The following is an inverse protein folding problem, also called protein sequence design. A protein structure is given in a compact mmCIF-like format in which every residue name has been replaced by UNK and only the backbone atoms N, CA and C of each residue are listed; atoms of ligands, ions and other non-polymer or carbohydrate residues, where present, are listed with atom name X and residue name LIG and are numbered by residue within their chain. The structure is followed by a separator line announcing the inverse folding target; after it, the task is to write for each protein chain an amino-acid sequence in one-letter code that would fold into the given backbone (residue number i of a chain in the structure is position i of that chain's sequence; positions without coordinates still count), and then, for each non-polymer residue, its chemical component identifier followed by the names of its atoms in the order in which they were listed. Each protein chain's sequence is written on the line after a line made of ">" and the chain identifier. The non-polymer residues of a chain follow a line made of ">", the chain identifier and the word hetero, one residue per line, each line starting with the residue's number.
data_IF_236289020978
#
_entry.id   IF_236289020978
#
_cell.length_a   1.000
_cell.length_b   1.000
_cell.length_c   1.000
_cell.angle_alpha   90.00
_cell.angle_beta   90.00
_cell.angle_gamma   90.00
#
_symmetry.space_group_name_H-M   'P 1'
#
loop_
_entity.id
_entity.type
_entity.pdbx_description
1 polymer ?
#
# COMPACT_ATOMS: atom_id res chain seq x y z
N UNK A 1 42.73 33.10 19.07
CA UNK A 1 42.33 33.44 20.36
C UNK A 1 41.23 32.50 20.98
N UNK A 2 41.12 32.80 22.36
CA UNK A 2 40.04 32.19 22.82
C UNK A 2 39.12 31.64 22.51
N UNK A 3 38.71 30.13 22.88
CA UNK A 3 38.15 29.80 24.44
C UNK A 3 36.46 30.67 24.73
N UNK A 4 35.49 29.70 24.74
CA UNK A 4 35.44 28.76 25.76
C UNK A 4 34.44 28.09 25.01
N UNK A 5 33.81 26.65 25.70
CA UNK A 5 33.83 25.58 26.66
C UNK A 5 32.71 25.55 27.84
N UNK A 6 31.95 24.93 27.98
CA UNK A 6 30.98 24.09 28.46
C UNK A 6 30.39 23.10 27.96
N UNK A 7 29.95 21.80 28.19
CA UNK A 7 30.86 20.66 28.90
C UNK A 7 29.87 20.36 30.41
N UNK A 8 29.34 19.29 30.45
CA UNK A 8 28.89 18.28 31.68
C UNK A 8 27.68 16.80 31.50
N UNK A 9 28.08 15.96 32.12
CA UNK A 9 28.80 14.63 32.61
C UNK A 9 27.58 14.37 33.19
N UNK A 10 27.86 12.57 33.13
CA UNK A 10 28.57 11.29 32.32
C UNK A 10 27.12 10.25 32.27
N UNK A 11 27.16 9.61 31.21
CA UNK A 11 27.87 8.35 30.85
C UNK A 11 28.14 6.80 31.65
N UNK A 12 27.95 5.78 31.20
CA UNK A 12 28.94 4.45 31.69
C UNK A 12 28.83 4.19 33.30
N UNK A 13 29.14 2.67 33.45
CA UNK A 13 29.04 1.63 32.35
C UNK A 13 28.85 0.03 32.86
N UNK A 14 28.72 -0.94 32.48
CA UNK A 14 28.47 -2.53 33.24
C UNK A 14 29.53 -2.75 33.26
N UNK A 15 30.04 -3.28 34.29
CA UNK A 15 31.38 -4.38 34.61
C UNK A 15 30.93 -5.62 35.59
N UNK A 16 31.22 -7.11 35.23
CA UNK A 16 31.17 -8.22 36.80
C UNK A 16 32.29 -8.62 36.94
N UNK A 17 32.75 -9.02 38.21
CA UNK A 17 33.31 -10.31 38.45
C UNK A 17 32.84 -11.38 39.47
N UNK A 18 33.42 -12.20 38.99
CA UNK A 18 33.34 -13.92 40.48
C UNK A 18 33.51 -13.48 41.51
N UNK A 19 32.63 -14.58 42.44
CA UNK A 19 32.95 -15.13 43.82
C UNK A 19 34.32 -15.19 44.42
N UNK A 20 34.07 -15.08 46.36
CA UNK A 20 34.90 -15.98 46.79
C UNK A 20 34.88 -16.38 48.04
N UNK A 21 34.70 -17.41 48.73
CA UNK A 21 34.56 -18.24 50.26
C UNK A 21 33.30 -18.12 50.98
N UNK A 22 33.43 -19.26 52.03
CA UNK A 22 32.64 -19.44 52.97
C UNK A 22 33.55 -18.91 54.02
N UNK A 23 32.05 -18.93 55.08
CA UNK A 23 32.23 -19.14 56.76
C UNK A 23 31.08 -19.93 57.62
N UNK A 24 31.60 -20.62 58.73
CA UNK A 24 30.47 -21.43 59.11
C UNK A 24 29.75 -20.78 60.46
N UNK A 25 28.84 -21.79 60.58
CA UNK A 25 28.75 -22.11 61.81
C UNK A 25 27.20 -20.81 62.50
N UNK A 26 26.14 -21.26 63.33
CA UNK A 26 26.54 -22.43 63.87
C UNK A 26 24.56 -23.42 63.80
N UNK A 27 24.80 -24.60 64.11
CA UNK A 27 23.38 -25.64 64.40
C UNK A 27 23.13 -25.63 66.06
N UNK A 28 21.76 -25.18 66.64
CA UNK A 28 20.56 -26.18 68.02
C UNK A 28 20.27 -27.25 67.12
N UNK A 29 20.20 -28.53 67.57
CA UNK A 29 18.79 -29.90 67.34
C UNK A 29 17.66 -29.75 68.12
N UNK A 30 17.06 -30.72 67.23
CA UNK A 30 15.99 -31.14 67.51
C UNK A 30 15.89 -31.74 69.43
N UNK A 31 13.84 -31.71 69.07
CA UNK A 31 13.61 -33.33 69.13
C UNK A 31 13.02 -33.43 68.08
N UNK A 32 12.70 -34.97 67.55
CA UNK A 32 11.52 -35.36 66.95
C UNK A 32 10.56 -35.97 67.52
N UNK A 33 9.24 -35.43 66.88
CA UNK A 33 7.85 -36.43 67.25
C UNK A 33 7.72 -36.95 65.52
N UNK A 34 7.26 -38.05 65.25
CA UNK A 34 7.20 -38.68 63.70
C UNK A 34 5.58 -39.50 64.01
N UNK A 35 4.47 -38.79 63.28
CA UNK A 35 3.25 -39.58 62.96
C UNK A 35 2.69 -39.54 61.51
N UNK A 36 2.30 -40.90 61.56
CA UNK A 36 1.60 -40.69 60.37
C UNK A 36 1.20 -39.87 58.95
N UNK A 37 0.62 -41.06 57.95
CA UNK A 37 0.89 -40.19 56.67
C UNK A 37 -0.75 -40.02 56.57
N UNK A 38 -0.76 -38.49 55.61
CA UNK A 38 -2.54 -38.32 55.30
C UNK A 38 -2.30 -37.96 54.27
N UNK A 39 -2.38 -38.84 52.99
CA UNK A 39 -2.76 -38.70 51.51
C UNK A 39 -3.81 -37.48 51.12
N UNK A 40 -3.69 -36.31 51.45
CA UNK A 40 -4.62 -35.18 50.58
C UNK A 40 -4.74 -35.73 49.26
N UNK A 41 -5.81 -36.21 48.82
CA UNK A 41 -5.79 -35.67 47.61
C UNK A 41 -6.15 -34.39 47.15
N UNK A 42 -5.16 -33.69 46.58
CA UNK A 42 -5.35 -32.69 45.82
C UNK A 42 -6.34 -32.51 44.61
N UNK A 43 -7.58 -32.90 44.50
CA UNK A 43 -8.32 -32.79 43.29
C UNK A 43 -8.22 -31.24 42.53
N UNK A 44 -6.74 -31.67 41.82
CA UNK A 44 -6.53 -30.28 41.09
C UNK A 44 -8.02 -30.16 40.10
N UNK A 45 -8.57 -29.47 40.44
CA UNK A 45 -9.66 -28.76 39.26
C UNK A 45 -8.91 -28.00 38.35
N UNK A 46 -8.66 -28.66 37.76
CA UNK A 46 -8.33 -27.85 35.56
C UNK A 46 -8.95 -26.68 35.68
N UNK A 47 -8.46 -25.44 35.89
CA UNK A 47 -8.75 -24.48 35.85
C UNK A 47 -8.88 -24.26 33.90
N UNK A 48 -9.96 -24.98 33.20
CA UNK A 48 -10.33 -25.46 32.11
C UNK A 48 -10.14 -23.64 31.59
N UNK A 49 -9.54 -23.13 30.80
CA UNK A 49 -9.36 -21.44 30.50
C UNK A 49 -10.94 -21.31 29.92
N UNK A 50 -12.01 -20.15 30.52
CA UNK A 50 -13.05 -20.58 29.84
C UNK A 50 -12.88 -20.12 28.52
N UNK A 51 -13.65 -20.15 27.67
CA UNK A 51 -12.92 -20.32 25.94
C UNK A 51 -13.83 -18.74 25.95
N UNK A 52 -13.76 -17.67 26.64
CA UNK A 52 -14.05 -16.56 26.23
C UNK A 52 -13.81 -16.32 24.40
N UNK A 53 -14.70 -16.17 23.83
CA UNK A 53 -15.22 -15.72 22.85
C UNK A 53 -14.59 -14.50 22.28
N UNK A 54 -12.94 -14.50 21.60
CA UNK A 54 -12.28 -13.34 21.35
C UNK A 54 -12.52 -12.83 19.93
N UNK A 55 -13.45 -11.74 20.68
CA UNK A 55 -14.08 -10.33 19.48
C UNK A 55 -12.83 -9.36 19.22
N UNK A 56 -12.10 -9.77 18.34
CA UNK A 56 -10.84 -9.11 17.14
C UNK A 56 -11.74 -7.92 17.03
N UNK A 57 -10.90 -6.95 17.24
CA UNK A 57 -11.48 -5.25 16.68
C UNK A 57 -10.54 -4.95 15.70
N UNK A 58 -10.51 -4.58 14.64
CA UNK A 58 -9.32 -4.36 13.85
C UNK A 58 -10.26 -2.73 13.23
N UNK A 59 -9.56 -1.89 12.58
CA UNK A 59 -9.67 -0.46 11.70
C UNK A 59 -9.12 -0.44 10.48
N UNK A 60 -9.59 -0.83 9.72
CA UNK A 60 -8.95 -0.80 8.51
C UNK A 60 -9.23 1.20 8.28
N UNK A 61 -7.85 1.18 7.26
CA UNK A 61 -7.25 2.58 6.68
C UNK A 61 -6.79 3.08 7.97
N UNK A 62 -7.00 3.03 9.54
CA UNK A 62 -6.11 3.64 10.20
C UNK A 62 -6.36 5.09 10.78
N UNK A 63 -5.35 6.30 10.51
CA UNK A 63 -5.55 7.38 10.70
C UNK A 63 -5.00 7.95 9.44
N UNK A 64 -5.38 7.37 8.28
CA UNK A 64 -4.86 7.76 6.82
C UNK A 64 -5.38 8.80 6.21
N UNK A 65 -5.30 9.63 5.04
CA UNK A 65 -6.45 10.17 4.43
C UNK A 65 -6.11 9.81 3.30
N UNK A 66 -7.71 9.49 2.69
CA UNK A 66 -7.83 9.13 0.96
C UNK A 66 -8.43 10.45 0.29
N UNK A 67 -7.07 10.91 -0.70
CA UNK A 67 -7.38 12.42 -1.12
C UNK A 67 -7.09 11.63 -2.83
N UNK A 68 -8.63 12.07 -3.31
CA UNK A 68 -8.97 11.64 -4.49
C UNK A 68 -9.90 12.28 -5.80
N UNK A 69 -9.33 12.24 -6.58
CA UNK A 69 -10.46 13.57 -7.70
C UNK A 69 -11.94 14.17 -7.17
N UNK A 70 -12.32 14.94 -7.03
CA UNK A 70 -14.09 14.84 -7.58
C UNK A 70 -14.59 14.15 -8.66
N UNK A 71 -14.20 14.57 -9.45
CA UNK A 71 -14.30 13.95 -10.69
C UNK A 71 -14.40 12.09 -11.14
N UNK A 72 -13.63 11.79 -9.99
CA UNK A 72 -13.65 10.03 -9.91
C UNK A 72 -14.91 9.26 -10.36
N UNK A 73 -14.88 8.19 -11.03
CA UNK A 73 -15.84 7.47 -12.10
C UNK A 73 -16.74 6.65 -10.60
N UNK A 74 -17.72 5.94 -10.74
CA UNK A 74 -18.60 4.96 -9.78
C UNK A 74 -17.80 4.04 -10.42
N UNK A 75 -17.42 3.51 -9.14
CA UNK A 75 -17.10 1.79 -9.17
C UNK A 75 -15.52 2.38 -9.16
N UNK A 76 -14.91 3.22 -8.86
CA UNK A 76 -13.47 2.94 -8.76
C UNK A 76 -13.34 2.96 -7.45
N UNK A 77 -12.24 2.17 -6.82
CA UNK A 77 -11.53 1.35 -5.81
C UNK A 77 -10.81 3.00 -5.59
N UNK A 78 -11.18 3.79 -4.41
CA UNK A 78 -10.51 4.74 -4.09
C UNK A 78 -8.58 4.20 -2.75
N UNK A 79 -8.99 3.52 -1.95
CA UNK A 79 -8.21 2.50 -1.23
C UNK A 79 -8.62 1.39 -1.04
N UNK A 80 -7.44 0.22 -0.42
CA UNK A 80 -7.60 -1.17 -0.51
C UNK A 80 -6.63 -1.36 0.90
N UNK A 81 -7.39 -2.02 2.05
CA UNK A 81 -6.70 -2.54 3.37
C UNK A 81 -6.65 -3.94 3.35
N UNK A 82 -5.38 -4.50 3.23
CA UNK A 82 -5.07 -6.07 3.58
C UNK A 82 -4.74 -6.45 4.53
N UNK A 83 -5.71 -7.45 5.22
CA UNK A 83 -5.72 -7.97 6.76
C UNK A 83 -5.06 -9.63 6.58
N UNK A 84 -4.50 -10.34 6.60
CA UNK A 84 -3.96 -11.21 7.04
C UNK A 84 -4.87 -12.19 7.57
N UNK A 85 -4.50 -13.60 7.26
CA UNK A 85 -5.78 -14.56 8.27
C UNK A 85 -5.29 -14.42 9.77
N UNK A 86 -4.04 -14.18 10.37
CA UNK A 86 -3.52 -14.07 10.99
C UNK A 86 -4.00 -12.79 12.35
N UNK A 87 -3.73 -12.01 11.63
CA UNK A 87 -4.37 -10.68 12.22
C UNK A 87 -5.39 -10.79 12.61
N UNK A 88 -6.67 -11.38 11.46
CA UNK A 88 -8.04 -11.25 11.29
C UNK A 88 -9.04 -12.55 12.45
N UNK A 89 -7.93 -13.89 12.00
CA UNK A 89 -8.84 -14.42 13.19
C UNK A 89 -7.52 -15.17 14.08
N UNK A 90 -6.79 -14.99 14.40
CA UNK A 90 -5.38 -15.40 15.07
C UNK A 90 -4.85 -16.59 14.49
N UNK A 91 -5.37 -17.00 13.50
CA UNK A 91 -4.74 -18.70 12.88
C UNK A 91 -4.34 -18.27 11.27
N UNK A 92 -3.80 -19.55 10.67
CA UNK A 92 -3.25 -19.24 9.27
C UNK A 92 -4.13 -19.34 8.19
N UNK A 93 -5.16 -20.16 8.97
CA UNK A 93 -6.44 -20.11 7.61
C UNK A 93 -7.87 -19.69 8.97
N UNK A 94 -8.63 -19.80 8.57
CA UNK A 94 -10.57 -19.50 9.31
C UNK A 94 -11.63 -19.94 8.44
N UNK A 95 -12.51 -20.91 8.49
CA UNK A 95 -13.57 -20.73 8.32
C UNK A 95 -15.06 -19.93 8.31
N UNK A 96 -15.64 -18.76 7.29
CA UNK A 96 -15.76 -17.83 7.80
C UNK A 96 -17.53 -18.70 7.81
N UNK A 97 -18.11 -18.42 8.73
CA UNK A 97 -19.59 -18.90 8.55
C UNK A 97 -20.90 -17.95 8.29
N UNK A 98 -20.68 -16.97 8.31
CA UNK A 98 -21.33 -15.68 7.96
C UNK A 98 -21.05 -14.34 8.14
N UNK A 99 -21.75 -13.10 8.12
CA UNK A 99 -21.61 -12.00 8.12
C UNK A 99 -22.83 -10.94 9.03
N UNK A 100 -22.46 -9.91 9.91
CA UNK A 100 -23.89 -8.78 10.10
C UNK A 100 -22.46 -7.48 9.23
N UNK A 101 -23.58 -6.72 8.66
CA UNK A 101 -23.12 -5.91 7.59
C UNK A 101 -23.94 -4.61 8.20
N UNK A 102 -23.51 -3.46 8.26
CA UNK A 102 -24.13 -2.74 8.66
C UNK A 102 -24.04 -1.09 8.12
N UNK A 103 -25.03 -0.62 7.24
CA UNK A 103 -24.91 0.83 6.60
C UNK A 103 -24.22 1.52 7.34
N UNK A 104 -23.83 2.43 6.34
CA UNK A 104 -22.95 3.71 7.48
C UNK A 104 -22.37 3.72 8.79
N UNK A 105 -21.95 2.24 8.98
CA UNK A 105 -21.52 1.92 9.86
C UNK A 105 -22.47 1.88 11.30
N UNK A 106 -23.59 1.78 10.93
CA UNK A 106 -24.58 2.09 12.16
C UNK A 106 -25.89 0.64 12.35
N UNK A 107 -25.33 0.27 13.20
CA UNK A 107 -25.82 -1.52 13.99
C UNK A 107 -27.29 -1.27 14.41
N UNK A 108 -27.65 0.19 14.90
CA UNK A 108 -28.93 0.61 15.68
C UNK A 108 -30.28 0.05 14.48
N UNK A 109 -30.05 0.87 13.26
CA UNK A 109 -30.72 0.45 12.46
C UNK A 109 -31.15 -0.87 11.35
N UNK A 110 -30.39 -1.84 11.86
CA UNK A 110 -30.44 -3.10 11.58
C UNK A 110 -29.03 -3.83 11.12
N UNK A 111 -29.13 -4.66 10.40
CA UNK A 111 -28.17 -5.66 9.24
C UNK A 111 -29.11 -5.25 7.98
N UNK A 112 -27.62 -5.03 7.08
CA UNK A 112 -28.04 -5.54 5.13
C UNK A 112 -27.33 -6.51 5.04
N UNK A 113 -27.83 -7.65 3.63
CA UNK A 113 -27.27 -8.77 3.29
C UNK A 113 -25.93 -8.49 2.27
N UNK A 114 -25.60 -6.95 2.26
CA UNK A 114 -24.31 -6.74 1.45
C UNK A 114 -24.45 -7.02 -0.25
N UNK A 115 -23.45 -7.31 -0.76
CA UNK A 115 -21.66 -6.86 -0.72
C UNK A 115 -21.71 -5.22 0.09
N UNK A 116 -21.87 -4.26 -0.86
CA UNK A 116 -21.72 -3.42 -0.78
C UNK A 116 -22.34 -2.35 0.17
N UNK A 117 -21.93 -1.29 0.89
CA UNK A 117 -22.33 -0.88 2.00
C UNK A 117 -22.04 1.09 1.87
N UNK A 118 -23.28 1.39 2.23
CA UNK A 118 -22.83 2.70 2.07
C UNK A 118 -21.90 3.24 3.26
N UNK A 119 -20.87 4.59 2.90
CA UNK A 119 -20.08 4.92 4.23
C UNK A 119 -21.35 6.09 4.83
N UNK A 120 -20.72 6.15 6.32
CA UNK A 120 -21.20 8.13 6.67
C UNK A 120 -20.63 8.94 6.08
N UNK A 121 -19.74 8.85 5.43
CA UNK A 121 -18.88 9.51 4.08
C UNK A 121 -19.85 9.50 2.57
N UNK A 122 -20.18 11.11 2.16
CA UNK A 122 -20.92 11.19 0.77
C UNK A 122 -20.44 10.51 -0.06
N UNK A 123 -20.28 9.85 -0.91
CA UNK A 123 -19.96 9.66 -1.99
C UNK A 123 -18.89 8.60 -1.99
N UNK A 124 -18.41 7.76 -1.09
CA UNK A 124 -17.91 6.40 -0.54
C UNK A 124 -18.85 5.28 -0.50
N UNK A 125 -18.81 4.57 -0.93
CA UNK A 125 -18.83 3.12 -0.90
C UNK A 125 -17.74 2.03 0.07
N UNK A 126 -18.45 0.80 0.96
CA UNK A 126 -17.34 0.18 1.37
C UNK A 126 -17.39 -0.97 1.41
N UNK A 127 -17.12 -2.32 0.59
CA UNK A 127 -17.13 -3.71 0.58
C UNK A 127 -15.73 -4.70 1.64
N UNK A 128 -15.89 -5.82 1.69
CA UNK A 128 -14.99 -6.66 2.32
C UNK A 128 -14.91 -8.41 1.35
N UNK A 129 -13.69 -8.22 0.52
CA UNK A 129 -13.72 -9.65 -0.39
C UNK A 129 -12.88 -10.11 0.67
N UNK A 130 -13.38 -11.86 1.10
CA UNK A 130 -12.28 -13.01 1.81
C UNK A 130 -11.89 -13.45 0.20
N UNK A 131 -10.89 -13.49 0.38
CA UNK A 131 -10.20 -14.41 -1.21
C UNK A 131 -10.14 -14.15 -2.20
N UNK A 132 -10.54 -12.67 -2.41
CA UNK A 132 -11.59 -12.76 -3.60
C UNK A 132 -12.90 -12.06 -3.82
N UNK A 133 -13.41 -13.16 -2.36
CA UNK A 133 -15.16 -13.60 -3.26
C UNK A 133 -15.79 -12.47 -2.11
N UNK A 134 -16.58 -11.26 -2.45
CA UNK A 134 -17.61 -10.44 -2.32
C UNK A 134 -18.27 -10.93 -0.54
N UNK A 135 -17.92 -10.56 0.40
CA UNK A 135 -19.09 -10.82 1.67
C UNK A 135 -20.29 -10.71 1.82
N UNK A 136 -21.04 -11.39 1.75
CA UNK A 136 -22.40 -10.99 2.05
C UNK A 136 -22.97 -11.38 3.49
N UNK A 137 -24.11 -11.34 4.17
CA UNK A 137 -25.01 -11.91 5.45
C UNK A 137 -24.11 -13.27 5.27
N UNK A 138 -24.71 -13.67 4.26
CA UNK A 138 -24.64 -15.50 4.21
C UNK A 138 -23.71 -16.03 3.60
N UNK A 139 -22.42 -15.39 3.54
CA UNK A 139 -21.09 -16.04 3.01
C UNK A 139 -20.29 -16.87 3.74
N UNK A 140 -20.33 -18.06 3.22
CA UNK A 140 -19.26 -19.77 4.03
C UNK A 140 -18.29 -19.63 3.24
N UNK A 141 -17.26 -19.19 3.68
CA UNK A 141 -15.82 -19.23 2.47
C UNK A 141 -14.65 -19.24 3.27
N UNK A 142 -13.83 -20.46 3.18
CA UNK A 142 -12.25 -20.20 4.16
C UNK A 142 -11.51 -19.04 3.59
N UNK A 143 -11.46 -17.98 4.64
CA UNK A 143 -9.99 -17.52 4.57
C UNK A 143 -8.52 -18.07 4.48
N UNK A 144 -7.80 -17.94 3.76
CA UNK A 144 -6.65 -18.62 3.30
C UNK A 144 -5.45 -17.45 2.97
N UNK A 145 -5.49 -16.53 2.05
CA UNK A 145 -4.22 -15.23 1.76
C UNK A 145 -5.10 -14.38 2.21
N UNK A 146 -6.03 -13.45 2.17
CA UNK A 146 -6.31 -12.36 2.12
C UNK A 146 -7.64 -11.89 2.38
N UNK A 147 -7.82 -10.63 3.40
CA UNK A 147 -9.32 -10.19 3.77
C UNK A 147 -9.13 -8.62 3.30
N UNK A 148 -9.78 -8.62 1.71
CA UNK A 148 -9.60 -7.31 1.62
C UNK A 148 -10.68 -6.60 1.67
N UNK A 149 -10.29 -4.91 2.37
CA UNK A 149 -11.23 -4.16 2.54
C UNK A 149 -11.51 -3.16 1.79
N UNK A 150 -12.48 -2.98 0.86
CA UNK A 150 -12.26 -1.99 -0.37
C UNK A 150 -13.31 -0.44 0.28
N UNK A 151 -12.54 0.52 -0.56
CA UNK A 151 -13.50 2.00 -0.42
C UNK A 151 -13.44 2.28 -1.76
N UNK A 152 -14.69 2.39 -2.09
CA UNK A 152 -14.93 2.86 -3.50
C UNK A 152 -16.01 4.09 -4.38
N UNK A 153 -16.10 4.89 -5.24
CA UNK A 153 -16.72 5.88 -5.57
C UNK A 153 -18.25 4.76 -5.61
N UNK A 154 -19.07 5.77 -5.38
CA UNK A 154 -20.41 5.36 -5.21
C UNK A 154 -21.13 6.30 -6.07
N UNK A 155 -22.55 5.88 -6.36
CA UNK A 155 -23.36 7.00 -7.03
C UNK A 155 -23.90 8.28 -6.19
N UNK A 156 -23.58 8.45 -4.75
CA UNK A 156 -24.02 9.53 -4.14
C UNK A 156 -23.10 10.64 -4.85
N UNK A 157 -23.31 11.90 -4.21
CA UNK A 157 -22.61 13.28 -4.43
C UNK A 157 -21.48 12.97 -3.20
N UNK A 158 -20.31 13.53 -4.39
CA UNK A 158 -19.09 13.34 -3.54
C UNK A 158 -18.62 14.46 -2.92
N UNK A 159 -18.44 14.53 -0.95
CA UNK A 159 -18.58 15.34 -0.27
C UNK A 159 -17.26 14.75 1.08
N UNK A 160 -16.28 15.29 1.08
CA UNK A 160 -15.35 15.49 2.61
C UNK A 160 -15.85 14.79 3.56
N UNK A 161 -15.26 14.31 4.25
CA UNK A 161 -15.74 13.85 5.95
C UNK A 161 -14.38 12.81 6.79
N UNK A 162 -14.88 12.68 7.49
CA UNK A 162 -14.30 11.24 8.41
C UNK A 162 -14.79 10.03 8.55
N UNK A 163 -14.55 8.67 7.85
CA UNK A 163 -15.30 7.45 8.25
C UNK A 163 -15.32 7.31 9.62
N UNK A 164 -14.17 7.31 10.60
CA UNK A 164 -14.54 7.52 12.31
C UNK A 164 -16.00 8.41 12.17
N UNK A 165 -16.56 7.68 13.24
CA UNK A 165 -17.68 8.53 13.98
C UNK A 165 -18.05 7.87 15.26
N UNK A 166 -16.85 7.06 15.15
CA UNK A 166 -16.72 6.94 17.02
C UNK A 166 -17.41 5.27 17.11
N UNK A 167 -17.19 5.01 18.35
CA UNK A 167 -17.04 3.75 19.00
C UNK A 167 -18.07 2.65 18.25
N UNK A 168 -19.09 3.25 17.58
CA UNK A 168 -20.60 2.30 17.13
C UNK A 168 -20.20 2.60 15.60
N UNK A 169 -19.28 2.42 15.19
CA UNK A 169 -19.33 2.37 13.50
C UNK A 169 -18.60 1.58 13.42
N UNK A 170 -19.49 0.43 13.33
CA UNK A 170 -18.87 -1.36 13.21
C UNK A 170 -19.62 -1.16 11.63
N UNK A 171 -18.84 -1.68 10.71
CA UNK A 171 -19.23 -1.65 9.13
C UNK A 171 -19.25 -3.58 8.72
N UNK A 172 -18.50 -4.47 9.29
CA UNK A 172 -18.29 -6.39 9.18
C UNK A 172 -18.12 -6.52 11.44
N UNK A 173 -19.36 -7.34 11.12
CA UNK A 173 -19.02 -8.64 12.31
C UNK A 173 -18.66 -9.67 11.14
N UNK A 174 -18.05 -10.68 11.52
CA UNK A 174 -17.38 -11.71 10.83
C UNK A 174 -17.46 -12.86 11.79
N UNK A 175 -18.72 -13.58 11.14
CA UNK A 175 -18.59 -15.06 12.37
C UNK A 175 -17.60 -16.03 11.55
N UNK A 176 -16.71 -16.55 12.32
CA UNK A 176 -15.80 -17.76 11.78
C UNK A 176 -16.14 -19.24 13.11
N UNK A 177 -15.61 -20.19 12.34
CA UNK A 177 -15.54 -21.63 13.34
C UNK A 177 -14.04 -21.21 14.38
N UNK A 178 -14.49 -21.42 15.44
CA UNK A 178 -13.29 -21.13 16.59
C UNK A 178 -13.98 -22.06 17.59
N UNK A 179 -13.05 -22.80 18.68
CA UNK A 179 -13.99 -23.63 19.51
C UNK A 179 -15.08 -24.28 19.35
N UNK A 180 -15.89 -24.00 20.50
CA UNK A 180 -17.24 -24.78 20.41
C UNK A 180 -18.23 -23.71 20.25
N UNK A 181 -18.18 -22.60 20.34
CA UNK A 181 -19.45 -21.40 19.81
C UNK A 181 -19.01 -20.17 18.82
N UNK A 182 -17.79 -20.56 17.97
CA UNK A 182 -17.75 -19.87 16.89
C UNK A 182 -17.09 -18.61 17.91
N UNK A 183 -16.24 -17.63 17.31
CA UNK A 183 -15.73 -16.45 17.33
C UNK A 183 -16.40 -15.16 16.20
N UNK A 184 -16.28 -14.00 16.17
CA UNK A 184 -16.38 -12.97 15.08
C UNK A 184 -15.38 -11.80 15.17
N UNK A 185 -15.02 -11.65 14.31
CA UNK A 185 -13.87 -10.07 13.86
C UNK A 185 -14.78 -9.32 13.63
N UNK A 186 -14.57 -8.08 14.65
CA UNK A 186 -15.27 -7.01 14.28
C UNK A 186 -14.24 -5.52 13.12
N UNK A 187 -15.17 -5.20 11.99
CA UNK A 187 -13.87 -4.14 11.23
C UNK A 187 -14.89 -2.86 11.26
N UNK A 188 -13.91 -2.07 12.19
CA UNK A 188 -14.26 -0.47 11.92
C UNK A 188 -13.38 0.17 10.60
N UNK A 189 -14.21 1.50 10.35
CA UNK A 189 -13.48 1.91 9.46
C UNK A 189 -12.89 3.87 10.21
N UNK A 190 -11.48 3.79 9.41
CA UNK A 190 -10.95 5.38 10.24
C UNK A 190 -10.30 5.95 8.99
N UNK A 191 -10.78 7.00 8.18
CA UNK A 191 -9.67 7.75 7.56
C UNK A 191 -10.29 8.72 7.40
N UNK A 192 -9.86 9.91 6.99
CA UNK A 192 -10.26 11.40 5.95
C UNK A 192 -10.40 11.39 4.91
N UNK A 193 -11.57 10.99 3.95
CA UNK A 193 -11.55 11.52 2.79
C UNK A 193 -11.73 12.88 2.11
N UNK A 194 -11.12 12.95 1.26
CA UNK A 194 -11.05 14.57 0.81
C UNK A 194 -11.22 14.54 -0.96
N UNK A 195 -12.21 14.88 -1.66
CA UNK A 195 -12.47 15.10 -2.63
C UNK A 195 -12.10 16.54 -3.14
N UNK A 196 -10.71 16.35 -3.76
CA UNK A 196 -10.47 17.55 -4.42
C UNK A 196 -10.80 18.35 -5.93
N UNK A 197 -11.30 19.09 -5.88
CA UNK A 197 -11.33 20.00 -6.92
C UNK A 197 -10.56 20.02 -8.31
N UNK A 198 -10.35 18.93 -9.43
CA UNK A 198 -9.60 19.24 -10.29
C UNK A 198 -8.19 17.67 -9.97
N UNK A 199 -7.67 18.04 -11.17
CA UNK A 199 -6.27 17.16 -11.70
C UNK A 199 -4.89 17.87 -11.76
N UNK A 200 -3.74 17.88 -12.16
CA UNK A 200 -3.27 18.44 -13.39
C UNK A 200 -3.54 18.13 -14.72
N UNK A 201 -3.00 18.94 -15.67
CA UNK A 201 -2.93 18.92 -17.05
C UNK A 201 -1.61 18.63 -16.90
N UNK A 202 -2.15 17.75 -18.59
CA UNK A 202 -0.11 17.36 -18.86
C UNK A 202 -0.63 17.67 -20.44
N UNK A 203 0.32 18.77 -21.01
CA UNK A 203 0.29 19.32 -22.77
C UNK A 203 0.93 18.12 -23.34
N UNK A 204 0.03 17.99 -24.51
CA UNK A 204 0.58 17.28 -25.57
C UNK A 204 1.93 17.57 -26.07
N UNK A 205 3.27 16.61 -26.15
CA UNK A 205 4.75 17.49 -26.67
C UNK A 205 5.21 16.54 -27.65
N UNK A 206 5.68 16.75 -28.59
CA UNK A 206 6.41 16.48 -29.18
C UNK A 206 7.98 16.62 -29.46
N UNK A 207 8.85 15.41 -29.15
CA UNK A 207 10.11 15.62 -29.13
C UNK A 207 10.53 15.16 -30.17
N UNK A 208 11.68 16.50 -31.07
CA UNK A 208 12.27 16.31 -32.15
C UNK A 208 13.74 15.74 -32.07
N UNK A 209 13.97 14.77 -32.16
CA UNK A 209 15.35 13.93 -31.94
C UNK A 209 16.23 14.71 -32.93
N UNK A 210 17.51 14.80 -33.46
CA UNK A 210 18.50 15.56 -34.53
C UNK A 210 18.46 13.76 -35.10
N UNK A 211 18.68 13.97 -36.87
CA UNK A 211 18.67 13.43 -37.67
C UNK A 211 20.41 12.59 -37.50
N UNK A 212 20.76 11.18 -37.79
CA UNK A 212 22.15 10.83 -37.14
C UNK A 212 22.22 9.69 -38.09
N UNK A 213 23.19 9.56 -38.62
CA UNK A 213 23.54 8.29 -39.53
C UNK A 213 23.75 7.38 -38.72
N UNK A 214 23.62 5.86 -39.79
CA UNK A 214 23.37 4.90 -39.07
C UNK A 214 24.42 3.95 -38.51
N UNK A 215 25.52 4.53 -39.28
CA UNK A 215 27.46 3.83 -38.99
C UNK A 215 27.28 4.45 -37.68
N UNK A 216 26.69 5.10 -37.06
CA UNK A 216 27.01 5.38 -35.27
C UNK A 216 26.43 4.11 -34.60
N UNK A 217 25.92 3.42 -34.63
CA UNK A 217 25.31 2.01 -33.71
C UNK A 217 25.95 1.02 -34.22
N UNK A 218 26.79 0.56 -33.46
CA UNK A 218 27.99 -0.19 -32.87
C UNK A 218 27.72 -1.42 -32.50
N UNK A 219 26.50 -2.18 -31.99
CA UNK A 219 25.95 -2.99 -31.96
C UNK A 219 24.28 -2.85 -30.85
N UNK A 220 23.97 -4.09 -30.55
CA UNK A 220 22.48 -3.52 -30.02
C UNK A 220 22.80 -3.53 -28.67
N UNK A 221 21.71 -2.18 -27.93
CA UNK A 221 22.11 -1.29 -26.70
C UNK A 221 22.45 -0.04 -27.05
N UNK A 222 23.89 -0.13 -28.04
CA UNK A 222 24.32 1.25 -28.62
C UNK A 222 23.14 2.29 -29.26
N UNK A 223 23.71 4.02 -28.30
CA UNK A 223 22.57 4.98 -28.55
C UNK A 223 23.02 5.96 -29.01
N UNK A 224 21.94 7.29 -29.68
CA UNK A 224 22.62 7.99 -30.34
C UNK A 224 21.32 8.92 -30.76
N UNK A 225 21.82 10.33 -31.12
CA UNK A 225 21.03 11.07 -31.34
C UNK A 225 20.16 12.08 -29.87
N UNK A 226 20.97 12.00 -29.09
CA UNK A 226 20.34 12.29 -27.39
C UNK A 226 19.38 13.91 -27.27
N UNK A 227 18.34 13.63 -26.53
CA UNK A 227 17.70 14.75 -26.81
C UNK A 227 17.27 15.05 -25.41
N UNK A 228 17.08 15.94 -24.88
CA UNK A 228 16.87 16.21 -23.39
C UNK A 228 15.48 17.09 -23.67
N UNK A 229 14.34 17.05 -23.24
CA UNK A 229 13.04 17.63 -22.46
C UNK A 229 12.49 17.82 -21.30
N UNK A 230 11.38 18.01 -20.82
CA UNK A 230 10.96 18.47 -19.79
C UNK A 230 9.22 17.81 -20.52
N UNK A 231 8.91 16.64 -19.34
CA UNK A 231 7.67 16.72 -19.20
C UNK A 231 6.86 17.73 -17.91
N UNK A 232 5.89 18.38 -18.62
CA UNK A 232 5.41 19.63 -17.48
C UNK A 232 3.93 18.97 -17.38
N UNK A 233 3.78 18.83 -15.76
CA UNK A 233 2.21 18.92 -15.26
C UNK A 233 2.09 20.10 -14.84
N UNK A 234 0.83 20.23 -15.08
CA UNK A 234 0.17 22.00 -14.83
C UNK A 234 -0.67 21.96 -14.25
N UNK A 235 -0.70 22.95 -12.84
CA UNK A 235 -2.00 23.74 -12.14
C UNK A 235 -2.18 22.23 -11.42
N UNK A 236 -1.48 21.36 -10.71
CA UNK A 236 -1.88 20.21 -10.34
C UNK A 236 -2.28 21.14 -8.69
N UNK A 237 -3.38 20.94 -7.98
CA UNK A 237 -3.96 21.46 -6.36
C UNK A 237 -3.31 20.49 -5.87
N UNK A 238 -3.46 21.36 -4.30
CA UNK A 238 -3.18 20.64 -3.28
C UNK A 238 -4.07 20.16 -2.80
N UNK A 239 -3.64 19.08 -1.57
CA UNK A 239 -4.66 17.88 -1.02
C UNK A 239 -4.35 16.58 -1.06
N UNK A 240 -3.93 16.33 -2.69
CA UNK A 240 -3.15 15.01 -2.73
C UNK A 240 -2.21 14.57 -1.61
N UNK A 241 -1.84 13.83 -0.88
CA UNK A 241 -0.66 12.95 -0.74
C UNK A 241 0.18 12.76 -0.98
N UNK A 242 0.30 12.48 -2.45
CA UNK A 242 1.15 11.95 -3.49
C UNK A 242 0.40 12.10 -5.00
N UNK A 243 1.62 12.58 -5.94
CA UNK A 243 1.08 12.60 -7.44
C UNK A 243 2.22 11.77 -8.39
N UNK A 244 1.71 10.52 -8.53
CA UNK A 244 2.22 9.83 -9.03
C UNK A 244 2.19 9.69 -10.99
N UNK A 245 3.32 9.28 -12.01
CA UNK A 245 2.75 9.57 -13.18
C UNK A 245 3.54 8.05 -13.71
N UNK A 246 3.36 7.60 -15.08
CA UNK A 246 3.19 6.46 -15.80
C UNK A 246 3.51 6.53 -16.94
N UNK A 247 4.68 6.42 -17.80
CA UNK A 247 4.37 6.32 -19.02
C UNK A 247 4.08 5.21 -20.28
N UNK A 248 2.72 4.59 -20.79
CA UNK A 248 2.13 4.36 -20.97
C UNK A 248 2.46 3.84 -22.85
N UNK A 249 3.38 2.69 -23.42
CA UNK A 249 3.63 3.01 -24.99
C UNK A 249 2.42 2.64 -25.65
N UNK A 250 2.21 3.03 -26.62
CA UNK A 250 1.28 2.78 -27.75
C UNK A 250 1.58 1.71 -28.20
N UNK A 251 2.46 1.80 -28.96
CA UNK A 251 2.88 0.45 -30.42
C UNK A 251 3.96 -0.89 -29.26
N UNK A 252 3.78 -0.16 -27.71
CA UNK A 252 4.73 -1.39 -26.83
C UNK A 252 5.95 -1.27 -27.25
N UNK A 253 6.33 -2.06 -25.93
CA UNK A 253 7.90 -2.01 -25.58
C UNK A 253 8.97 -2.93 -26.64
N UNK A 254 10.22 -2.51 -26.80
CA UNK A 254 11.11 -3.52 -27.05
C UNK A 254 11.80 -4.51 -26.18
N UNK A 255 11.13 -5.73 -26.12
CA UNK A 255 11.81 -6.79 -25.55
C UNK A 255 13.62 -6.90 -25.51
N UNK A 256 13.60 -7.02 -24.28
CA UNK A 256 15.54 -7.46 -23.98
C UNK A 256 16.21 -5.89 -24.25
N UNK A 257 15.64 -5.12 -24.06
CA UNK A 257 15.97 -3.41 -23.90
C UNK A 257 15.24 -2.28 -23.36
N UNK A 258 15.53 -2.21 -22.38
CA UNK A 258 14.55 -1.70 -21.11
C UNK A 258 14.78 -0.09 -21.53
N UNK A 259 13.61 0.77 -21.28
CA UNK A 259 13.38 2.03 -21.42
C UNK A 259 13.28 1.92 -22.75
N UNK A 260 12.87 1.19 -24.16
CA UNK A 260 12.69 1.29 -25.24
C UNK A 260 11.25 1.00 -25.90
N UNK A 261 10.50 1.97 -26.35
CA UNK A 261 10.09 2.23 -27.05
C UNK A 261 9.97 1.49 -28.34
N UNK A 262 8.81 0.55 -28.86
CA UNK A 262 8.57 0.24 -30.31
C UNK A 262 8.96 1.32 -31.09
N UNK A 263 8.91 1.66 -32.56
CA UNK A 263 8.38 2.33 -33.55
C UNK A 263 7.24 2.14 -33.99
N UNK A 264 6.17 3.16 -34.40
CA UNK A 264 5.21 2.92 -34.67
C UNK A 264 4.95 2.36 -36.23
N UNK A 265 3.89 1.98 -36.53
CA UNK A 265 3.57 1.48 -37.85
C UNK A 265 3.76 2.73 -39.35
N UNK A 266 4.05 3.41 -38.98
CA UNK A 266 4.40 4.55 -39.79
C UNK A 266 5.73 5.10 -40.16
N UNK A 267 6.64 4.33 -39.51
CA UNK A 267 8.39 4.01 -39.57
C UNK A 267 9.09 3.65 -40.62
N UNK A 268 9.37 3.87 -41.30
CA UNK A 268 10.56 3.03 -41.94
C UNK A 268 11.53 2.58 -41.50
N UNK A 269 12.10 2.92 -40.84
CA UNK A 269 13.19 2.90 -40.19
C UNK A 269 13.46 1.37 -39.54
N UNK A 270 14.55 0.58 -39.48
CA UNK A 270 14.68 -0.68 -38.77
C UNK A 270 15.47 -1.37 -37.69
N UNK A 271 15.37 -1.93 -36.86
CA UNK A 271 16.74 -2.71 -36.11
C UNK A 271 16.97 -1.34 -34.99
N UNK A 272 16.20 0.01 -34.84
CA UNK A 272 16.16 0.94 -34.17
C UNK A 272 15.00 0.79 -33.04
N UNK A 273 14.76 1.47 -31.85
CA UNK A 273 13.96 1.83 -31.26
C UNK A 273 14.17 3.37 -30.10
N UNK A 274 13.38 4.05 -29.17
CA UNK A 274 13.48 5.23 -28.90
C UNK A 274 13.50 4.48 -27.60
N UNK A 275 14.76 4.78 -27.32
CA UNK A 275 14.93 4.57 -25.41
C UNK A 275 14.53 6.17 -24.92
N UNK A 276 13.75 6.17 -23.43
CA UNK A 276 13.65 7.25 -22.50
C UNK A 276 14.69 7.12 -21.71
N UNK A 277 14.91 8.08 -20.78
CA UNK A 277 15.75 7.86 -19.89
C UNK A 277 15.52 8.82 -18.57
N UNK A 278 15.63 8.53 -17.83
CA UNK A 278 15.33 9.32 -16.56
C UNK A 278 16.42 10.64 -17.17
N UNK A 279 15.83 11.96 -16.68
CA UNK A 279 16.86 13.25 -17.20
C UNK A 279 17.58 13.56 -15.89
N UNK A 280 17.77 13.14 -14.46
CA UNK A 280 18.77 13.28 -13.95
C UNK A 280 19.88 11.99 -13.57
N UNK A 281 19.07 10.71 -13.40
CA UNK A 281 19.68 9.66 -12.99
C UNK A 281 20.02 8.95 -14.66
N UNK A 282 20.13 9.38 -15.62
CA UNK A 282 20.12 8.56 -16.92
C UNK A 282 20.02 7.43 -16.58
N UNK A 283 19.24 6.75 -15.99
CA UNK A 283 18.60 5.53 -15.79
C UNK A 283 17.55 5.35 -16.74
N UNK A 284 17.23 3.74 -17.36
CA UNK A 284 16.36 4.00 -18.53
C UNK A 284 14.95 3.64 -17.53
N UNK A 285 13.42 4.42 -18.46
CA UNK A 285 13.26 4.24 -17.96
C UNK A 285 11.62 2.93 -17.52
N UNK A 286 11.30 2.39 -16.62
CA UNK A 286 10.18 1.65 -16.30
C UNK A 286 8.84 2.16 -16.93
N UNK A 287 8.20 1.51 -17.97
CA UNK A 287 7.02 1.15 -18.58
C UNK A 287 5.94 0.56 -17.80
N UNK A 288 4.76 1.33 -18.07
CA UNK A 288 3.78 0.98 -16.73
C UNK A 288 3.66 0.77 -15.40
N UNK A 289 4.65 1.81 -15.11
CA UNK A 289 4.70 2.06 -13.64
C UNK A 289 5.22 3.04 -12.96
N UNK A 290 4.15 3.67 -12.42
CA UNK A 290 3.98 4.75 -11.28
C UNK A 290 5.45 5.10 -10.52
N UNK A 291 5.79 6.26 -11.00
CA UNK A 291 6.84 6.79 -10.61
C UNK A 291 6.38 8.25 -9.76
N UNK A 292 7.33 8.72 -8.53
CA UNK A 292 6.52 10.20 -7.95
C UNK A 292 6.39 10.89 -8.67
N UNK A 293 6.52 11.81 -8.63
CA UNK A 293 6.13 13.24 -9.51
C UNK A 293 7.22 14.45 -8.18
N UNK A 294 8.31 14.15 -8.06
CA UNK A 294 9.10 14.79 -7.61
C UNK A 294 9.64 16.91 -7.52
N UNK A 295 8.99 17.57 -6.70
CA UNK A 295 8.71 18.42 -6.22
C UNK A 295 7.08 18.97 -6.79
N UNK A 296 6.28 17.77 -6.55
CA UNK A 296 4.85 18.42 -6.00
C UNK A 296 4.91 18.51 -4.54
N UNK A 297 3.85 19.45 -4.02
CA UNK A 297 3.75 20.21 -2.69
C UNK A 297 2.10 19.53 -2.60
N UNK A 298 1.86 18.81 -1.21
CA UNK A 298 0.87 18.38 -0.89
C UNK A 298 -0.24 19.77 -0.30
N UNK A 299 1.00 20.74 0.54
CA UNK A 299 -0.04 22.43 0.76
C UNK A 299 -0.24 23.18 0.08
N UNK A 300 0.50 23.05 -0.76
CA UNK A 300 0.74 23.94 -2.07
C UNK A 300 -0.37 23.90 -3.74
N UNK A 301 -0.22 22.83 -4.14
CA UNK A 301 -0.19 22.23 -5.16
C UNK A 301 1.37 22.60 -6.04
N UNK A 302 1.22 22.72 -7.57
CA UNK A 302 1.95 23.53 -8.35
C UNK A 302 2.07 22.87 -9.49
N UNK A 303 3.06 23.42 -10.35
CA UNK A 303 3.09 22.88 -11.61
C UNK A 303 4.69 22.12 -11.91
N UNK A 304 4.77 20.99 -11.40
CA UNK A 304 6.59 20.35 -11.57
C UNK A 304 7.00 20.11 -13.01
N UNK A 305 8.02 20.15 -13.01
CA UNK A 305 8.77 19.62 -13.97
C UNK A 305 9.35 18.64 -14.29
N UNK A 306 9.16 16.97 -15.24
CA UNK A 306 9.85 15.88 -15.07
C UNK A 306 11.05 15.67 -16.14
N UNK A 307 12.30 16.10 -15.67
CA UNK A 307 13.38 16.26 -16.73
C UNK A 307 13.78 14.41 -17.41
N UNK A 308 13.23 14.53 -18.31
CA UNK A 308 13.37 13.30 -19.75
C UNK A 308 14.31 13.06 -20.61
N UNK A 309 14.90 11.67 -21.12
CA UNK A 309 16.04 12.46 -21.80
C UNK A 309 15.45 10.60 -23.34
N UNK A 310 15.10 11.62 -24.07
CA UNK A 310 14.89 10.51 -25.50
C UNK A 310 16.40 10.05 -26.01
N UNK A 311 16.63 8.95 -26.70
CA UNK A 311 17.65 9.17 -27.76
C UNK A 311 17.22 7.66 -28.79
N UNK A 312 17.75 7.59 -29.96
CA UNK A 312 17.47 6.32 -30.59
C UNK A 312 18.42 5.55 -30.07
N UNK A 313 18.31 3.72 -30.00
CA UNK A 313 18.96 2.84 -29.46
C UNK A 313 19.27 1.90 -30.89
N UNK A 314 19.35 0.35 -30.72
CA UNK A 314 20.05 -0.23 -31.77
C UNK A 314 19.14 -1.57 -31.15
N UNK A 315 18.09 -1.81 -32.01
CA UNK A 315 17.44 -2.96 -31.04
C UNK A 315 17.55 -4.53 -32.23
N UNK A 316 18.05 -4.59 -33.46
CA UNK A 316 18.50 -5.25 -34.13
C UNK A 316 19.58 -5.85 -34.80
N UNK A 317 20.41 -6.37 -35.18
CA UNK A 317 21.86 -7.22 -35.85
C UNK A 317 21.92 -6.14 -36.66
N UNK A 318 20.92 -5.14 -37.31
CA UNK A 318 21.57 -4.25 -38.64
C UNK A 318 20.00 -3.72 -38.37
N UNK A 319 20.97 -2.16 -38.56
CA UNK A 319 20.02 -0.97 -38.58
C UNK A 319 19.93 -0.55 -40.32
N UNK A 320 18.46 -0.54 -40.58
CA UNK A 320 18.58 0.60 -41.92
C UNK A 320 17.75 1.67 -41.38
N UNK A 321 17.99 2.44 -42.36
CA UNK A 321 18.06 4.07 -42.16
C UNK A 321 16.69 4.05 -42.85
N UNK A 322 15.49 4.82 -42.08
CA UNK A 322 14.00 5.52 -42.83
C UNK A 322 13.68 6.54 -41.57
N UNK A 323 12.49 7.17 -41.79
CA UNK A 323 11.64 7.69 -40.93
C UNK A 323 11.78 6.50 -38.98
N UNK A 324 11.26 7.88 -38.51
CA UNK A 324 11.33 7.19 -37.24
C UNK A 324 10.39 7.98 -36.11
N UNK A 325 9.46 7.33 -35.82
CA UNK A 325 8.63 7.80 -34.93
C UNK A 325 7.77 6.91 -33.82
N UNK A 326 7.72 6.99 -32.44
CA UNK A 326 7.66 6.04 -31.26
C UNK A 326 6.62 7.40 -30.83
N UNK A 327 5.45 6.59 -29.49
CA UNK A 327 4.31 7.47 -28.97
C UNK A 327 4.27 6.82 -27.40
N UNK A 328 3.84 7.53 -26.36
CA UNK A 328 3.59 7.06 -25.42
C UNK A 328 2.41 8.15 -24.54
N UNK A 329 1.71 7.61 -24.18
CA UNK A 329 0.56 8.21 -23.09
C UNK A 329 1.18 8.24 -21.69
N UNK A 330 1.05 9.48 -21.28
CA UNK A 330 1.36 9.66 -19.81
C UNK A 330 0.30 9.43 -18.94
N UNK A 331 -0.45 8.71 -17.98
CA UNK A 331 -0.32 8.36 -16.87
C UNK A 331 -0.44 9.08 -15.59
N UNK A 332 -1.36 9.69 -15.10
CA UNK A 332 -1.06 10.09 -13.42
C UNK A 332 -2.41 9.45 -12.67
N UNK A 333 -1.80 8.72 -11.92
CA UNK A 333 -2.19 9.01 -10.34
C UNK A 333 -2.12 9.51 -9.46
N UNK A 334 -3.29 9.28 -8.20
CA UNK A 334 -3.39 10.18 -7.17
C UNK A 334 -3.79 9.66 -6.04
N UNK A 335 -3.12 10.19 -4.91
CA UNK A 335 -3.02 9.26 -3.37
C UNK A 335 -3.13 10.28 -2.29
#
# INVERSE_FOLDING_TARGET
>A
MLRSRQSNVWNRAVRAVRAGDARTRDVPERPRTATLCAVVLLAATAWVPSVASAVVSLTAFGSGSVAVPSTTSHGAVLAREYITPQEFCGASTCEITGASLANKGNIIWGWTKGPDLETNVSGVSTRMLIDGTPLTETSQVTLRNVAEVQLFRDSRAAKNGSLNSGSFSQYFNVRYKSGLLGDSTIVYLSASVNFINGTCSVPDQTVTLPSVQHHVFTGVGSTAGTTDFQLHLNNCPAGYNRIGYQLSPLDGVVAGVSGTLKLRPSATATGIGIRINDGVSNEAMTFQQSRAVVGYNSSTGGSPSIPLRASYVQTGQTVRGGSVSAAAQVLLDYQ
#
